data_IF_669915602567
#
_entry.id   IF_669915602567
#
_cell.length_a   1.000
_cell.length_b   1.000
_cell.length_c   1.000
_cell.angle_alpha   90.00
_cell.angle_beta   90.00
_cell.angle_gamma   90.00
#
_symmetry.space_group_name_H-M   'P 1'
#
loop_
_entity.id
_entity.type
_entity.pdbx_description
1 polymer ?
#
# COMPACT_ATOMS: atom_id res chain seq x y z
N UNK A 1 -6.82 9.29 -12.73
CA UNK A 1 -5.89 8.12 -12.80
C UNK A 1 -5.24 7.57 -11.56
N UNK A 2 -4.50 9.01 -11.17
CA UNK A 2 -3.81 9.13 -9.73
C UNK A 2 -4.27 9.00 -8.52
N UNK A 3 -5.64 9.52 -8.03
CA UNK A 3 -6.26 8.87 -7.07
C UNK A 3 -6.61 7.47 -7.29
N UNK A 4 -6.67 6.72 -7.90
CA UNK A 4 -6.72 5.27 -8.43
C UNK A 4 -5.74 4.29 -7.92
N UNK A 5 -4.53 4.97 -8.10
CA UNK A 5 -3.35 4.18 -7.98
C UNK A 5 -3.12 4.18 -5.85
N UNK A 6 -3.64 5.14 -5.20
CA UNK A 6 -3.67 4.95 -3.86
C UNK A 6 -4.89 4.14 -3.72
N UNK A 7 -6.02 4.39 -4.11
CA UNK A 7 -7.14 4.12 -3.56
C UNK A 7 -7.52 2.31 -3.45
N UNK A 8 -6.90 1.83 -4.81
CA UNK A 8 -6.72 0.54 -4.95
C UNK A 8 -5.90 -0.60 -4.28
N UNK A 9 -4.89 -0.38 -3.62
CA UNK A 9 -4.60 -1.12 -2.50
C UNK A 9 -5.30 -1.12 -1.12
N UNK A 10 -5.70 0.60 -0.72
CA UNK A 10 -6.19 0.53 0.37
C UNK A 10 -8.01 -0.82 -0.03
N UNK A 11 -8.54 -0.17 -1.19
CA UNK A 11 -9.61 -0.94 -1.72
C UNK A 11 -9.34 -2.75 -1.64
N UNK A 12 -8.11 -3.48 -2.12
CA UNK A 12 -7.98 -4.53 -1.84
C UNK A 12 -7.55 -5.38 0.07
N UNK A 13 -7.29 -4.03 0.81
CA UNK A 13 -6.97 -4.70 2.29
C UNK A 13 -8.45 -4.48 2.88
N UNK A 14 -9.34 -4.00 2.39
CA UNK A 14 -10.19 -3.73 3.28
C UNK A 14 -10.75 -4.91 2.80
N UNK A 15 -11.31 -5.19 1.34
CA UNK A 15 -11.86 -6.41 1.16
C UNK A 15 -11.16 -7.69 1.42
N UNK A 16 -10.12 -7.94 1.60
CA UNK A 16 -9.14 -9.05 2.11
C UNK A 16 -9.13 -8.75 3.91
N UNK A 17 -9.44 -8.03 4.69
CA UNK A 17 -9.13 -7.58 6.04
C UNK A 17 -10.63 -8.42 6.26
N UNK A 18 -11.70 -7.44 5.91
CA UNK A 18 -12.92 -7.40 6.56
C UNK A 18 -13.82 -8.77 5.74
N UNK A 19 -13.94 -9.12 4.88
CA UNK A 19 -14.55 -10.07 3.98
C UNK A 19 -13.72 -11.16 3.67
N UNK A 20 -12.60 -11.40 3.88
CA UNK A 20 -11.33 -12.58 3.55
C UNK A 20 -12.09 -13.71 3.95
N UNK A 21 -12.96 -14.05 4.95
CA UNK A 21 -13.33 -15.01 5.74
C UNK A 21 -14.90 -15.41 4.60
N UNK A 22 -15.51 -14.55 4.02
CA UNK A 22 -16.66 -14.90 3.33
C UNK A 22 -16.07 -15.21 1.80
N UNK A 23 -15.52 -14.46 1.53
CA UNK A 23 -14.55 -14.70 -0.22
C UNK A 23 -13.71 -15.66 -0.09
N UNK A 24 -13.10 -16.25 0.91
CA UNK A 24 -12.19 -17.53 1.01
C UNK A 24 -10.97 -17.13 0.32
N UNK A 25 -9.96 -17.72 1.04
CA UNK A 25 -8.26 -17.44 1.14
C UNK A 25 -8.10 -17.40 -0.55
N UNK A 26 -8.58 -17.98 -1.65
CA UNK A 26 -8.08 -18.07 -2.75
C UNK A 26 -8.32 -16.95 -3.38
N UNK A 27 -9.94 -16.15 -3.29
CA UNK A 27 -10.37 -15.17 -4.07
C UNK A 27 -9.47 -13.83 -3.24
N UNK A 28 -9.43 -13.99 -2.50
CA UNK A 28 -8.72 -13.03 -1.61
C UNK A 28 -7.17 -12.39 -2.08
N UNK A 29 -6.42 -13.55 -2.55
CA UNK A 29 -4.88 -13.93 -2.97
C UNK A 29 -5.11 -12.97 -4.83
N UNK A 30 -6.01 -13.76 -4.80
CA UNK A 30 -6.17 -13.10 -6.20
C UNK A 30 -6.61 -11.43 -6.43
N UNK A 31 -7.95 -11.26 -5.84
CA UNK A 31 -8.31 -9.88 -5.53
C UNK A 31 -7.63 -9.13 -5.65
N UNK A 32 -6.50 -9.07 -4.41
CA UNK A 32 -5.56 -8.09 -4.06
C UNK A 32 -4.14 -7.92 -4.80
N UNK A 33 -3.90 -9.05 -5.26
CA UNK A 33 -2.99 -9.21 -6.36
C UNK A 33 -3.31 -8.64 -7.54
N UNK A 34 -4.34 -8.26 -8.21
CA UNK A 34 -5.15 -7.91 -9.42
C UNK A 34 -5.08 -6.49 -9.26
N UNK A 35 -5.75 -5.96 -8.14
CA UNK A 35 -5.89 -4.62 -7.62
C UNK A 35 -4.07 -4.02 -7.20
N UNK A 36 -3.41 -4.34 -6.92
CA UNK A 36 -2.09 -3.99 -6.76
C UNK A 36 -1.29 -4.10 -7.75
N UNK A 37 -1.44 -5.11 -8.99
CA UNK A 37 -1.26 -4.58 -10.31
C UNK A 37 -1.86 -3.59 -11.12
N UNK A 38 -3.25 -3.62 -11.36
CA UNK A 38 -3.37 -2.74 -12.14
C UNK A 38 -3.33 -1.43 -11.44
N UNK A 39 -3.04 -0.65 -10.20
CA UNK A 39 -2.39 0.26 -9.60
C UNK A 39 -0.81 0.68 -10.11
N UNK A 40 0.03 -0.80 -10.17
CA UNK A 40 1.15 -0.64 -10.98
C UNK A 40 1.26 -0.66 -12.60
N UNK A 41 0.00 -1.04 -13.02
CA UNK A 41 0.20 -0.18 -14.54
C UNK A 41 -0.51 1.62 -14.51
N UNK A 42 -1.33 1.59 -14.11
CA UNK A 42 -1.69 2.99 -13.76
C UNK A 42 -0.04 4.00 -13.05
N UNK A 43 0.73 3.64 -12.24
CA UNK A 43 1.83 4.16 -12.11
C UNK A 43 2.76 4.32 -13.28
N UNK A 44 2.69 3.13 -13.94
CA UNK A 44 3.64 3.40 -15.34
C UNK A 44 2.87 4.54 -16.67
N UNK A 45 1.61 4.50 -16.26
CA UNK A 45 1.16 5.41 -17.09
C UNK A 45 1.13 6.91 -16.46
N UNK A 46 1.17 6.90 -15.68
CA UNK A 46 1.29 8.42 -14.79
C UNK A 46 2.44 8.88 -14.83
N UNK A 47 3.84 7.92 -14.78
CA UNK A 47 5.30 8.62 -14.72
C UNK A 47 4.99 8.60 -16.73
N UNK A 48 4.68 7.86 -17.78
CA UNK A 48 4.79 8.43 -19.32
C UNK A 48 4.30 9.33 -19.04
N UNK A 49 3.31 10.62 -18.51
CA UNK A 49 2.55 11.37 -18.50
C UNK A 49 3.58 12.73 -18.22
N UNK A 50 4.00 12.39 -17.26
CA UNK A 50 4.92 13.42 -16.13
C UNK A 50 6.39 13.81 -17.22
N UNK A 51 6.93 12.67 -17.57
CA UNK A 51 7.87 12.47 -18.43
C UNK A 51 7.92 13.12 -19.84
N UNK A 52 6.81 12.68 -20.64
CA UNK A 52 6.95 13.30 -21.89
C UNK A 52 5.80 14.40 -21.81
N UNK A 53 4.70 14.86 -21.12
CA UNK A 53 4.14 15.89 -21.49
C UNK A 53 4.25 16.92 -20.33
N UNK A 54 5.37 16.81 -18.99
CA UNK A 54 6.12 17.37 -18.17
C UNK A 54 4.95 17.70 -17.37
N UNK A 55 3.62 17.08 -17.04
CA UNK A 55 2.72 16.85 -15.90
C UNK A 55 3.57 16.81 -14.67
N UNK A 56 2.84 18.01 -14.31
CA UNK A 56 3.06 18.20 -12.89
C UNK A 56 1.63 19.02 -11.77
N UNK A 57 0.42 18.29 -10.80
CA UNK A 57 -0.16 18.40 -10.38
C UNK A 57 -0.25 18.25 -8.60
N UNK A 58 -0.84 19.19 -8.49
CA UNK A 58 -0.73 18.73 -6.98
C UNK A 58 -2.88 18.81 -6.82
N UNK A 59 -3.66 17.63 -6.56
CA UNK A 59 -4.55 17.49 -6.47
C UNK A 59 -4.51 17.22 -4.82
N UNK A 60 -5.79 18.72 -4.09
CA UNK A 60 -6.22 18.34 -2.89
C UNK A 60 -7.36 17.75 -3.19
N UNK A 61 -7.34 16.64 -2.40
CA UNK A 61 -9.02 15.92 -1.78
C UNK A 61 -9.44 16.59 -0.97
N UNK A 62 -9.00 16.85 0.15
CA UNK A 62 -10.05 17.38 1.45
C UNK A 62 -9.05 18.17 2.29
N UNK A 63 -9.65 19.49 3.05
CA UNK A 63 -9.17 19.82 3.74
C UNK A 63 -8.98 19.00 4.95
N UNK A 64 -8.26 18.81 5.51
CA UNK A 64 -7.73 18.07 7.04
C UNK A 64 -7.83 18.80 8.18
N UNK A 65 -6.67 19.94 8.31
CA UNK A 65 -6.91 21.03 9.55
C UNK A 65 -6.62 22.31 8.91
N UNK A 66 -7.97 22.83 9.70
CA UNK A 66 -7.91 24.22 9.71
C UNK A 66 -8.20 24.95 10.99
N UNK A 67 -6.88 25.27 11.31
CA UNK A 67 -6.75 26.93 12.32
C UNK A 67 -6.32 27.55 12.07
N UNK A 68 -6.91 28.93 12.14
CA UNK A 68 -6.51 29.94 12.41
C UNK A 68 -5.42 30.36 10.69
N UNK A 69 -4.42 30.52 11.03
CA UNK A 69 -3.60 30.59 9.83
C UNK A 69 -2.35 28.94 9.19
N UNK A 70 -3.45 28.14 10.04
CA UNK A 70 -3.00 26.49 9.97
C UNK A 70 -3.73 26.01 8.83
N UNK A 71 -3.59 25.83 7.76
CA UNK A 71 -4.21 24.83 6.74
C UNK A 71 -3.53 24.00 6.45
N UNK A 72 -4.02 22.80 6.75
CA UNK A 72 -3.16 20.70 6.29
C UNK A 72 -4.19 20.93 5.16
N UNK A 73 -4.11 20.44 3.97
CA UNK A 73 -4.87 19.94 2.77
C UNK A 73 -4.37 17.95 2.85
N UNK A 74 -5.49 17.32 2.76
CA UNK A 74 -4.66 15.81 2.28
C UNK A 74 -4.94 15.90 0.88
N UNK A 75 -3.27 16.00 0.07
CA UNK A 75 -3.29 16.12 -0.90
C UNK A 75 -2.50 15.07 -1.75
N UNK A 76 -2.35 15.08 -2.98
CA UNK A 76 -1.62 14.19 -3.33
C UNK A 76 -0.56 15.01 -4.48
N UNK A 77 0.79 15.26 -3.97
CA UNK A 77 1.87 15.78 -5.57
C UNK A 77 2.25 14.58 -6.22
N UNK A 78 1.97 14.87 -7.48
CA UNK A 78 2.67 14.41 -8.58
C UNK A 78 3.96 15.67 -9.07
N UNK A 79 4.59 14.47 -8.95
CA UNK A 79 5.84 15.48 -9.52
C UNK A 79 6.94 14.25 -10.12
N UNK A 80 8.00 14.41 -10.64
CA UNK A 80 9.11 13.85 -11.46
C UNK A 80 9.81 12.71 -10.61
N UNK A 81 9.59 13.11 -9.02
CA UNK A 81 10.38 12.38 -8.01
C UNK A 81 9.51 11.20 -7.71
N UNK A 82 8.31 12.08 -7.24
CA UNK A 82 6.62 11.10 -6.88
C UNK A 82 6.37 9.79 -7.83
N UNK A 83 6.70 10.05 -9.44
CA UNK A 83 6.23 9.53 -10.26
C UNK A 83 7.21 8.28 -10.29
N UNK A 84 8.47 8.59 -10.08
CA UNK A 84 9.08 7.53 -10.42
C UNK A 84 8.70 6.15 -8.95
N UNK A 85 8.46 7.31 -8.07
CA UNK A 85 8.59 6.67 -6.76
C UNK A 85 7.13 5.73 -6.53
N UNK A 86 6.27 5.89 -7.14
CA UNK A 86 4.88 5.26 -7.26
C UNK A 86 5.18 4.42 -8.40
N UNK A 87 5.96 4.32 -9.55
CA UNK A 87 6.03 2.77 -9.95
C UNK A 87 6.92 2.07 -8.97
N UNK A 88 8.34 2.39 -8.60
CA UNK A 88 9.22 1.42 -7.58
C UNK A 88 8.30 1.00 -6.77
N UNK A 89 7.37 1.49 -6.07
CA UNK A 89 6.28 1.02 -5.12
C UNK A 89 5.71 -0.10 -5.41
N UNK A 90 4.59 0.46 -5.90
CA UNK A 90 3.87 -0.42 -6.71
C UNK A 90 4.08 -1.80 -7.54
N UNK A 91 5.27 -1.57 -8.30
CA UNK A 91 6.00 -2.38 -9.36
C UNK A 91 6.29 -4.14 -8.32
N UNK A 92 7.10 -3.45 -7.21
CA UNK A 92 7.51 -4.27 -6.39
C UNK A 92 6.52 -4.80 -5.19
N UNK A 93 5.37 -4.41 -4.77
CA UNK A 93 4.08 -4.27 -4.21
C UNK A 93 3.42 -5.67 -4.56
N UNK A 94 3.54 -5.45 -6.43
CA UNK A 94 2.93 -6.55 -7.11
C UNK A 94 3.55 -7.91 -7.37
N UNK A 95 4.98 -7.50 -7.41
CA UNK A 95 5.65 -8.31 -7.21
C UNK A 95 5.67 -9.47 -6.31
N UNK A 96 5.46 -8.56 -4.94
CA UNK A 96 5.74 -9.41 -3.72
C UNK A 96 4.13 -9.93 -3.49
N UNK A 97 3.27 -9.14 -4.22
CA UNK A 97 1.78 -10.00 -3.87
C UNK A 97 1.35 -11.47 -4.27
N UNK A 98 2.36 -11.49 -5.87
CA UNK A 98 1.99 -12.60 -6.74
C UNK A 98 3.21 -14.02 -6.28
N UNK A 99 4.33 -13.36 -5.74
CA UNK A 99 5.19 -14.59 -4.58
C UNK A 99 4.50 -14.65 -3.61
N UNK A 100 3.26 -14.19 -3.25
CA UNK A 100 2.88 -14.45 -1.48
C UNK A 100 2.19 -15.87 -1.62
N UNK A 101 1.25 -15.69 -2.88
CA UNK A 101 0.15 -16.61 -3.46
C UNK A 101 0.72 -17.80 -3.14
N UNK A 102 1.99 -18.24 -3.53
CA UNK A 102 2.85 -19.21 -3.55
C UNK A 102 3.64 -19.65 -2.17
N UNK A 103 3.92 -18.47 -1.31
CA UNK A 103 4.52 -18.51 -0.23
C UNK A 103 3.78 -19.12 0.99
N UNK A 104 2.64 -18.14 1.25
CA UNK A 104 1.80 -18.52 2.25
C UNK A 104 0.76 -19.22 1.79
N UNK A 105 1.04 -20.41 0.76
CA UNK A 105 -0.34 -21.54 0.32
C UNK A 105 0.03 -22.79 1.77
N UNK A 106 0.44 -23.05 2.53
CA UNK A 106 0.73 -23.63 3.63
C UNK A 106 -0.42 -23.03 4.81
N UNK A 107 -0.17 -22.02 4.81
CA UNK A 107 -1.00 -20.60 5.79
C UNK A 107 -2.20 -21.11 6.28
N UNK A 108 -3.20 -21.09 7.13
CA UNK A 108 -4.38 -20.60 7.53
C UNK A 108 -4.63 -19.76 7.50
N UNK A 109 -4.36 -18.44 7.29
CA UNK A 109 -4.54 -17.15 7.97
C UNK A 109 -4.11 -16.19 6.50
N UNK A 110 -3.97 -16.82 5.45
CA UNK A 110 -4.14 -15.86 3.79
C UNK A 110 -4.16 -14.82 3.71
N UNK A 111 -5.50 -14.56 4.31
CA UNK A 111 -6.34 -12.70 3.55
C UNK A 111 -5.63 -12.20 4.70
N UNK A 112 -5.69 -12.25 6.08
CA UNK A 112 -4.77 -11.65 6.45
C UNK A 112 -3.75 -10.94 6.06
N UNK A 113 -2.70 -12.10 6.09
CA UNK A 113 -1.63 -11.36 5.52
C UNK A 113 -1.71 -10.49 4.11
N UNK A 114 -1.82 -10.71 3.45
CA UNK A 114 -2.75 -10.60 2.21
C UNK A 114 -3.19 -8.88 2.27
N UNK A 115 -4.30 -8.60 3.30
CA UNK A 115 -4.49 -7.55 4.08
C UNK A 115 -3.56 -6.73 4.51
N UNK A 116 -2.62 -7.06 5.30
CA UNK A 116 -1.58 -5.98 5.35
C UNK A 116 -0.85 -6.02 4.85
N UNK A 117 -0.17 -6.52 3.65
CA UNK A 117 0.94 -6.40 2.77
C UNK A 117 -0.05 -5.40 1.85
N UNK A 118 -1.21 -4.99 1.29
CA UNK A 118 -2.04 -4.02 0.78
C UNK A 118 -2.09 -2.92 0.95
N UNK A 119 -2.68 -2.98 2.86
CA UNK A 119 -2.12 -1.64 3.77
C UNK A 119 -1.09 -1.09 3.66
N UNK A 120 0.26 -1.94 3.72
CA UNK A 120 1.52 -1.49 3.87
C UNK A 120 1.47 -0.84 2.55
N UNK A 121 1.30 -1.26 0.97
CA UNK A 121 1.37 -0.67 -0.30
C UNK A 121 0.96 0.20 0.20
N UNK A 122 -0.67 0.95 0.45
CA UNK A 122 -1.25 2.14 0.08
C UNK A 122 -0.37 3.19 1.49
N UNK A 123 -0.13 2.97 2.33
CA UNK A 123 0.21 3.58 3.65
C UNK A 123 1.98 4.48 2.88
N UNK A 124 2.50 3.46 1.81
CA UNK A 124 3.76 3.63 1.49
C UNK A 124 3.49 5.17 0.14
N UNK A 125 2.36 4.68 -0.46
CA UNK A 125 1.72 5.25 -1.67
C UNK A 125 1.19 7.02 -1.00
N UNK A 126 0.76 7.17 0.56
CA UNK A 126 0.08 8.19 0.84
C UNK A 126 1.44 8.54 1.31
N UNK A 127 2.82 7.86 1.63
CA UNK A 127 3.91 8.69 2.20
C UNK A 127 4.63 9.32 0.75
N UNK A 128 4.84 8.76 -0.16
CA UNK A 128 5.40 9.10 -1.32
C UNK A 128 4.69 10.31 -1.73
N UNK A 129 3.62 10.07 -1.99
CA UNK A 129 2.49 11.47 -2.32
C UNK A 129 2.10 12.40 -1.27
N UNK A 130 2.94 12.59 -0.79
CA UNK A 130 2.56 13.57 0.40
C UNK A 130 3.57 15.34 0.12
N UNK A 131 2.10 15.82 0.33
CA UNK A 131 2.59 17.47 -0.13
C UNK A 131 2.42 17.72 1.03
N UNK A 132 3.08 18.06 2.42
CA UNK A 132 2.91 18.75 3.71
C UNK A 132 3.87 16.88 4.52
N UNK A 133 4.18 18.06 5.80
CA UNK A 133 4.95 17.02 6.20
C UNK A 133 4.02 16.25 7.47
N UNK A 134 2.81 16.84 7.88
CA UNK A 134 1.40 15.83 8.44
C UNK A 134 1.28 14.75 7.86
N UNK A 135 0.66 15.07 6.67
CA UNK A 135 0.72 13.87 5.84
C UNK A 135 1.55 12.57 5.34
N UNK A 136 2.90 13.54 4.98
CA UNK A 136 3.88 12.76 4.92
C UNK A 136 4.20 11.71 6.67
N UNK A 137 4.34 12.38 7.75
CA UNK A 137 4.20 11.84 8.98
C UNK A 137 2.83 10.93 9.14
N UNK A 138 1.84 10.95 8.55
CA UNK A 138 0.76 9.72 8.70
C UNK A 138 1.28 9.07 8.25
N UNK A 139 1.92 9.22 6.93
CA UNK A 139 2.25 8.29 5.77
C UNK A 139 3.28 6.94 6.43
N UNK A 140 4.23 7.82 7.14
CA UNK A 140 5.15 7.19 7.92
C UNK A 140 4.96 6.08 9.04
N UNK A 141 3.82 6.94 9.93
CA UNK A 141 3.57 5.77 11.24
C UNK A 141 2.65 4.70 10.23
N UNK A 142 1.93 4.97 9.51
CA UNK A 142 1.10 3.90 8.86
C UNK A 142 1.72 3.03 7.98
N UNK A 143 3.08 3.22 7.70
CA UNK A 143 4.14 2.41 6.96
C UNK A 143 4.87 1.15 8.70
N UNK A 144 4.88 2.20 9.32
CA UNK A 144 5.37 1.51 10.81
C UNK A 144 4.61 0.46 11.43
N UNK A 145 3.37 1.26 11.19
CA UNK A 145 2.09 -0.02 11.98
C UNK A 145 2.37 -1.02 11.02
N UNK A 146 2.24 -1.12 9.64
CA UNK A 146 2.04 -1.96 9.31
C UNK A 146 3.13 -3.16 8.97
N UNK A 147 4.20 -2.59 9.23
CA UNK A 147 5.57 -3.23 9.27
C UNK A 147 5.12 -4.21 10.94
N UNK A 148 4.92 -3.31 11.75
CA UNK A 148 4.54 -4.27 13.29
C UNK A 148 3.53 -5.41 13.05
N UNK A 149 2.52 -4.90 12.30
CA UNK A 149 1.14 -6.32 11.89
C UNK A 149 2.14 -7.57 11.15
N UNK A 150 2.74 -7.23 10.43
CA UNK A 150 3.44 -8.08 9.00
C UNK A 150 4.46 -8.54 9.72
N UNK A 151 5.54 -8.09 10.46
CA UNK A 151 6.67 -9.14 11.80
C UNK A 151 5.87 -9.99 12.47
N UNK A 152 4.75 -9.31 13.54
CA UNK A 152 4.19 -9.70 14.05
C UNK A 152 2.96 -11.19 14.00
N UNK A 153 2.57 -11.20 12.67
CA UNK A 153 2.32 -12.26 11.86
C UNK A 153 2.80 -13.28 11.92
N UNK A 154 4.09 -13.45 12.17
CA UNK A 154 4.63 -14.54 12.29
C UNK A 154 4.83 -15.31 13.72
N UNK A 155 4.90 -13.97 14.33
CA UNK A 155 4.90 -14.06 15.99
C UNK A 155 3.96 -14.60 16.88
N UNK A 156 2.82 -14.76 16.05
CA UNK A 156 1.35 -15.28 16.61
C UNK A 156 1.27 -16.84 16.16
N UNK A 157 2.61 -17.39 15.83
CA UNK A 157 2.12 -19.32 15.02
C UNK A 157 3.47 -19.72 15.95
N UNK A 158 4.62 -19.04 16.17
CA UNK A 158 5.60 -19.35 16.90
C UNK A 158 6.30 -18.44 17.97
N UNK A 159 6.21 -19.24 19.67
CA UNK A 159 6.16 -18.35 20.41
C UNK A 159 7.30 -17.68 21.18
N UNK A 160 8.73 -17.91 19.59
CA UNK A 160 9.79 -17.10 20.40
C UNK A 160 10.58 -16.86 19.37
N UNK A 161 10.70 -15.48 18.42
CA UNK A 161 11.52 -15.47 17.64
C UNK A 161 12.83 -15.61 17.63
N UNK A 162 13.27 -15.77 18.98
CA UNK A 162 14.84 -15.44 18.97
C UNK A 162 15.27 -17.49 19.02
N UNK A 163 14.08 -17.97 19.13
CA UNK A 163 14.40 -19.37 19.26
C UNK A 163 13.87 -20.12 17.81
N UNK A 164 13.79 -19.53 17.19
CA UNK A 164 13.13 -20.19 15.68
C UNK A 164 14.04 -19.68 14.56
N UNK A 165 15.31 -20.91 14.10
CA UNK A 165 16.32 -20.77 13.16
C UNK A 165 15.64 -21.45 12.34
N UNK A 166 14.47 -21.99 12.25
CA UNK A 166 13.52 -22.14 10.91
C UNK A 166 12.69 -21.43 10.59
N UNK A 167 12.65 -20.09 10.65
CA UNK A 167 11.91 -19.11 10.21
C UNK A 167 12.52 -18.19 8.78
N UNK A 168 13.68 -19.16 8.67
CA UNK A 168 14.51 -18.78 6.81
C UNK A 168 14.03 -19.49 6.04
#
# INVERSE_FOLDING_TARGET
MEISIIALPLIASIISGFFGKLIGDRSSEIITSLLVSISAIFSVLVLYEVVVNQYQENIIIATWISSGSLEVNWSMKIDSLSAVMLVVVTSVSALVHIYSIGYMSHDPHKPRFMAYLSLFTFAMLMLVTADNFIQLFFGWEGVGLCSYFLIGFCLLYTSDAADDLLCV
#
